data_IF_383589496101
#
_entry.id   IF_383589496101
#
_cell.length_a   1.000
_cell.length_b   1.000
_cell.length_c   1.000
_cell.angle_alpha   90.00
_cell.angle_beta   90.00
_cell.angle_gamma   90.00
#
_symmetry.space_group_name_H-M   'P 1'
#
loop_
_entity.id
_entity.type
_entity.pdbx_description
1 polymer ?
#
# COMPACT_ATOMS: atom_id res chain seq x y z
N UNK A 1 4.48 -3.65 14.50
CA UNK A 1 4.03 -4.14 13.45
C UNK A 1 4.28 -5.44 13.15
N UNK A 2 2.88 -6.58 13.54
CA UNK A 2 2.68 -7.78 12.59
C UNK A 2 2.50 -8.41 11.46
N UNK A 3 3.37 -8.77 10.94
CA UNK A 3 3.36 -9.12 9.52
C UNK A 3 2.00 -10.39 9.41
N UNK A 4 1.39 -10.12 8.58
CA UNK A 4 0.46 -10.72 8.29
C UNK A 4 0.45 -12.04 7.34
N UNK A 5 -0.11 -13.21 7.53
CA UNK A 5 0.31 -14.03 6.95
C UNK A 5 0.58 -14.31 5.58
N UNK A 6 -0.31 -12.96 4.92
CA UNK A 6 -0.69 -13.27 3.43
C UNK A 6 0.99 -13.06 2.93
N UNK A 7 1.67 -12.32 3.48
CA UNK A 7 3.01 -11.39 3.30
C UNK A 7 3.64 -12.09 1.69
N UNK A 8 4.40 -13.21 2.09
CA UNK A 8 4.66 -13.78 1.43
C UNK A 8 4.25 -14.13 -0.05
N UNK A 9 2.84 -14.39 -0.17
CA UNK A 9 2.00 -14.74 -1.23
C UNK A 9 1.78 -14.03 -2.45
N UNK A 10 1.39 -12.54 -1.77
CA UNK A 10 0.83 -11.54 -2.03
C UNK A 10 1.42 -10.24 -3.15
N UNK A 11 0.78 -9.89 -4.34
CA UNK A 11 1.57 -9.41 -5.32
C UNK A 11 1.66 -7.96 -5.07
N UNK A 12 1.54 -7.47 -3.91
CA UNK A 12 1.34 -6.00 -4.03
C UNK A 12 0.01 -4.98 -4.50
N UNK A 13 -0.61 -5.73 -5.47
CA UNK A 13 -1.69 -5.27 -5.84
C UNK A 13 -1.99 -5.97 -7.67
N UNK A 14 -2.85 -5.67 -8.40
CA UNK A 14 -3.75 -6.19 -9.64
C UNK A 14 -2.85 -6.28 -10.66
N UNK A 15 -2.15 -4.77 -10.55
CA UNK A 15 -1.19 -4.24 -11.91
C UNK A 15 0.20 -5.40 -11.79
N UNK A 16 1.02 -5.93 -10.62
CA UNK A 16 1.92 -6.66 -10.30
C UNK A 16 1.82 -7.89 -11.01
N UNK A 17 2.26 -8.77 -11.75
CA UNK A 17 2.98 -10.18 -12.12
C UNK A 17 3.29 -10.78 -11.29
N UNK A 18 3.80 -10.90 -10.26
CA UNK A 18 4.65 -11.20 -9.85
C UNK A 18 4.98 -10.59 -7.87
N UNK A 19 4.77 -11.60 -6.89
CA UNK A 19 5.28 -10.84 -5.37
C UNK A 19 6.33 -9.84 -5.20
N UNK A 20 6.51 -8.99 -4.48
CA UNK A 20 7.80 -8.36 -3.88
C UNK A 20 8.97 -9.45 -3.42
N UNK A 21 9.94 -9.59 -4.07
CA UNK A 21 11.34 -10.43 -4.15
C UNK A 21 11.98 -10.04 -3.09
N UNK A 22 11.88 -8.40 -2.15
CA UNK A 22 12.28 -8.13 -0.77
C UNK A 22 11.72 -8.98 0.09
N UNK A 23 11.84 -9.68 0.97
CA UNK A 23 11.03 -10.59 2.35
C UNK A 23 10.75 -8.93 3.02
N UNK A 24 11.73 -7.84 3.58
CA UNK A 24 11.15 -6.56 3.77
C UNK A 24 10.06 -6.00 3.55
N UNK A 25 9.22 -5.84 2.26
CA UNK A 25 8.90 -5.19 1.82
C UNK A 25 7.53 -4.70 1.92
N UNK A 26 7.29 -5.66 3.08
CA UNK A 26 5.89 -4.96 4.05
C UNK A 26 6.40 -3.79 5.12
N UNK A 27 7.69 -3.85 5.46
CA UNK A 27 7.98 -2.73 6.24
C UNK A 27 8.67 -1.63 5.70
N UNK A 28 9.09 -1.73 4.76
CA UNK A 28 9.65 -0.48 3.27
C UNK A 28 8.16 -0.02 3.44
N UNK A 29 7.76 -0.70 3.19
CA UNK A 29 5.81 -0.31 2.19
C UNK A 29 5.16 0.86 3.74
N UNK A 30 5.64 0.28 4.83
CA UNK A 30 4.83 0.78 6.06
C UNK A 30 5.43 2.40 6.49
N UNK A 31 7.02 2.46 6.24
CA UNK A 31 8.38 3.32 6.74
C UNK A 31 7.52 4.56 5.21
N UNK A 32 7.18 3.74 3.86
CA UNK A 32 7.32 4.83 3.24
C UNK A 32 5.79 5.37 3.06
N UNK A 33 5.20 4.89 3.38
CA UNK A 33 3.33 5.12 4.01
C UNK A 33 4.03 6.25 5.32
N UNK A 34 4.18 6.13 6.18
CA UNK A 34 4.48 7.01 7.63
C UNK A 34 5.28 8.32 7.04
N UNK A 35 6.42 8.42 6.38
CA UNK A 35 6.80 9.76 6.00
C UNK A 35 5.71 10.41 4.83
N UNK A 36 5.02 9.38 4.09
CA UNK A 36 3.69 10.42 3.08
C UNK A 36 2.73 11.26 3.90
N UNK A 37 2.63 10.52 5.40
CA UNK A 37 1.41 11.06 5.89
C UNK A 37 2.27 12.46 6.71
N UNK A 38 3.09 12.12 7.33
CA UNK A 38 3.99 13.36 7.75
C UNK A 38 4.13 14.51 6.27
N UNK A 39 4.35 14.35 5.35
CA UNK A 39 4.62 15.14 4.70
C UNK A 39 3.39 16.41 3.85
N UNK A 40 2.59 15.49 3.79
CA UNK A 40 1.07 15.41 2.60
C UNK A 40 0.18 16.16 3.80
N UNK A 41 -0.26 15.39 5.20
CA UNK A 41 -1.68 15.14 6.02
C UNK A 41 -2.35 14.46 5.54
N UNK A 42 -3.70 14.46 5.59
CA UNK A 42 -4.75 13.95 5.37
C UNK A 42 -4.91 12.84 4.39
N UNK A 43 -3.91 11.54 4.23
CA UNK A 43 -3.72 10.84 3.20
C UNK A 43 -4.58 9.26 3.76
N UNK A 44 -6.14 9.47 3.33
CA UNK A 44 -6.17 7.66 3.64
C UNK A 44 -5.97 7.16 2.77
N UNK A 45 -6.35 5.40 2.67
CA UNK A 45 -6.26 4.22 1.87
C UNK A 45 -6.41 4.47 0.94
N UNK A 46 -7.42 5.37 -0.49
CA UNK A 46 -7.38 5.93 -1.76
C UNK A 46 -6.58 6.84 -2.53
N UNK A 47 -5.63 7.26 -1.38
CA UNK A 47 -4.81 8.29 -2.01
C UNK A 47 -4.01 6.93 -2.12
N UNK A 48 -3.29 6.19 -0.61
CA UNK A 48 -1.84 5.51 -0.87
C UNK A 48 -2.19 4.29 -1.99
N UNK A 49 -3.54 3.68 -2.63
CA UNK A 49 -3.87 3.24 -3.64
C UNK A 49 -3.28 3.43 -5.11
N UNK A 50 -3.31 5.12 -5.09
CA UNK A 50 -3.18 5.77 -6.55
C UNK A 50 -1.60 5.70 -6.22
N UNK A 51 -0.98 6.20 -5.25
CA UNK A 51 -0.05 6.63 -4.91
C UNK A 51 1.14 5.18 -5.22
N UNK A 52 0.59 4.18 -4.83
CA UNK A 52 1.23 3.00 -5.14
C UNK A 52 0.81 1.95 -6.62
N UNK A 53 0.01 2.90 -7.24
CA UNK A 53 -0.58 2.34 -8.27
C UNK A 53 0.39 2.66 -9.52
N UNK A 54 -0.27 2.06 -10.49
CA UNK A 54 1.10 2.21 -11.97
C UNK A 54 0.21 1.59 -13.22
N UNK A 55 0.52 1.47 -14.39
CA UNK A 55 0.33 1.13 -15.38
C UNK A 55 0.42 -0.79 -15.62
N UNK A 56 -0.71 -0.89 -15.59
CA UNK A 56 -0.94 -2.66 -15.69
C UNK A 56 -0.79 -3.07 -17.45
N UNK A 57 0.27 -4.34 -17.19
CA UNK A 57 0.25 -4.84 -18.40
C UNK A 57 -1.47 -5.45 -19.08
N UNK A 58 -1.60 -5.51 -20.03
CA UNK A 58 -2.88 -6.51 -20.77
C UNK A 58 -2.65 -6.88 -22.01
N UNK A 59 -1.93 -7.29 -21.82
CA UNK A 59 -1.08 -8.29 -23.03
C UNK A 59 -1.20 -7.02 -24.35
N UNK A 60 -1.76 -7.62 -25.50
CA UNK A 60 -1.81 -6.56 -26.81
C UNK A 60 -2.52 -5.53 -26.53
N UNK A 61 -3.61 -5.19 -25.43
CA UNK A 61 -3.99 -3.96 -25.42
C UNK A 61 -3.63 -2.77 -24.67
N UNK A 62 -3.52 -1.68 -25.11
CA UNK A 62 -3.06 -0.71 -24.44
C UNK A 62 -2.77 -0.64 -22.32
N UNK A 63 -1.87 -0.32 -22.48
CA UNK A 63 -1.87 -0.26 -20.67
C UNK A 63 -2.35 1.00 -20.18
N UNK A 64 -3.24 0.88 -19.27
CA UNK A 64 -3.89 1.70 -18.40
C UNK A 64 -3.44 1.69 -16.96
N UNK A 65 -3.71 2.81 -16.44
CA UNK A 65 -3.23 3.06 -15.25
C UNK A 65 -4.50 1.99 -13.75
N UNK A 66 -3.73 1.59 -13.25
CA UNK A 66 -4.61 0.61 -12.16
C UNK A 66 -4.28 0.81 -10.73
N UNK A 67 -4.65 0.61 -9.88
CA UNK A 67 -5.15 1.43 -8.38
C UNK A 67 -4.15 0.04 -7.63
N UNK A 68 -3.53 0.37 -6.71
CA UNK A 68 -2.57 -0.65 -5.70
C UNK A 68 -3.23 -1.36 -5.22
N UNK A 69 -2.99 -2.50 -4.29
CA UNK A 69 -4.01 -2.93 -3.23
C UNK A 69 -4.55 -2.10 -2.11
N UNK A 70 -6.39 -2.08 -1.84
CA UNK A 70 -6.58 -1.36 -0.77
C UNK A 70 -6.29 -2.20 0.63
N UNK A 71 -6.38 -3.56 0.35
CA UNK A 71 -6.31 -4.92 1.69
C UNK A 71 -5.12 -4.16 2.37
N UNK A 72 -3.89 -3.95 1.89
CA UNK A 72 -2.47 -3.69 2.27
C UNK A 72 -2.65 -3.04 2.49
N UNK A 73 -2.88 -1.50 2.04
CA UNK A 73 -2.40 -0.23 2.70
C UNK A 73 -3.35 0.15 3.85
N UNK A 74 -4.25 -0.75 3.81
CA UNK A 74 -5.47 -0.48 5.13
C UNK A 74 -4.83 -1.23 6.57
N UNK A 75 -4.32 -2.45 5.84
CA UNK A 75 -3.94 -3.70 7.48
C UNK A 75 -2.57 -2.46 7.61
N UNK A 76 -1.80 -2.06 7.00
CA UNK A 76 -0.42 -1.06 7.28
C UNK A 76 -1.11 0.04 8.17
N UNK A 77 -2.26 0.81 7.68
CA UNK A 77 -2.71 2.07 8.51
C UNK A 77 -3.27 1.50 9.64
N UNK A 78 -3.91 0.12 9.89
CA UNK A 78 -4.53 -0.06 11.33
C UNK A 78 -3.04 -0.28 12.47
N UNK A 79 -2.02 -1.18 11.71
CA UNK A 79 -0.86 -1.77 12.40
C UNK A 79 0.10 -0.30 12.77
N UNK A 80 0.00 0.67 12.16
CA UNK A 80 0.75 2.20 12.24
C UNK A 80 -0.12 2.67 13.78
N UNK A 81 -1.27 2.85 13.19
CA UNK A 81 -2.53 3.40 14.52
C UNK A 81 -1.98 2.56 15.86
N UNK A 82 -2.14 1.44 15.65
CA UNK A 82 -2.43 0.44 17.20
C UNK A 82 -0.61 0.79 17.71
N UNK A 83 0.18 0.96 16.97
CA UNK A 83 1.61 1.58 17.44
C UNK A 83 1.46 3.23 17.93
N UNK A 84 0.01 4.38 17.71
CA UNK A 84 0.35 5.34 18.25
C UNK A 84 0.83 6.19 16.79
N UNK A 85 1.55 5.78 16.12
CA UNK A 85 2.29 6.58 14.80
C UNK A 85 1.22 7.42 13.95
N UNK A 86 0.02 7.15 13.57
CA UNK A 86 -1.15 7.64 12.87
C UNK A 86 -2.51 7.72 13.56
N UNK A 87 -3.39 8.49 13.64
CA UNK A 87 -4.74 8.98 14.19
C UNK A 87 -5.56 9.54 13.07
N UNK A 88 -6.66 8.76 13.67
CA UNK A 88 -7.89 8.97 12.25
C UNK A 88 -8.87 10.12 12.39
N UNK A 89 -8.57 11.09 11.12
CA UNK A 89 -9.31 12.32 11.18
C UNK A 89 -10.77 11.90 10.46
N UNK A 90 -11.88 12.81 11.01
CA UNK A 90 -12.79 12.20 10.26
C UNK A 90 -12.79 12.59 8.45
N UNK A 91 -11.74 13.67 8.44
CA UNK A 91 -11.71 13.83 6.64
C UNK A 91 -10.92 12.91 6.29
N UNK A 92 -10.27 11.77 6.72
CA UNK A 92 -9.89 10.73 6.01
C UNK A 92 -7.73 10.95 6.86
#
# INVERSE_FOLDING_TARGET
>A
IELPPWTDIVKGGKLKELPPYDPDWYYIRAASMARKIYLRGGLGVGAFRRIYGGAKRNGSRPRHFCKSSGSIARHILQQLQNVYIVDLDTKG
#
